data_IF_930352608510
#
_entry.id   IF_930352608510
#
_cell.length_a   1.000
_cell.length_b   1.000
_cell.length_c   1.000
_cell.angle_alpha   90.00
_cell.angle_beta   90.00
_cell.angle_gamma   90.00
#
_symmetry.space_group_name_H-M   'P 1'
#
loop_
_entity.id
_entity.type
_entity.pdbx_description
1 polymer ?
#
# COMPACT_ATOMS: atom_id res chain seq x y z
N UNK A 1 2.86 11.06 25.95
CA UNK A 1 2.85 10.73 24.57
C UNK A 1 3.48 12.03 24.15
N UNK A 2 4.45 12.14 23.78
CA UNK A 2 5.64 13.31 23.02
C UNK A 2 5.05 13.62 21.66
N UNK A 3 4.89 15.02 21.92
CA UNK A 3 4.43 15.41 20.66
C UNK A 3 5.40 15.35 19.04
N UNK A 4 6.58 14.78 19.10
CA UNK A 4 7.10 14.56 18.25
C UNK A 4 7.15 13.23 17.85
N UNK A 5 6.42 12.41 18.62
CA UNK A 5 6.38 10.79 18.13
C UNK A 5 5.09 10.91 17.07
N UNK A 6 4.06 12.02 17.65
CA UNK A 6 2.78 11.69 16.75
C UNK A 6 3.27 12.29 15.48
N UNK A 7 4.17 13.11 14.75
CA UNK A 7 4.65 14.06 13.91
C UNK A 7 5.56 13.38 12.96
N UNK A 8 6.40 12.44 13.79
CA UNK A 8 6.89 10.99 12.50
C UNK A 8 6.01 10.46 12.08
N UNK A 9 4.66 9.46 12.59
CA UNK A 9 4.12 9.07 12.14
C UNK A 9 3.11 9.33 11.20
N UNK A 10 2.73 10.50 11.69
CA UNK A 10 2.10 11.28 10.30
C UNK A 10 2.60 11.68 9.03
N UNK A 11 3.59 12.06 9.11
CA UNK A 11 4.49 11.96 8.08
C UNK A 11 5.11 11.08 7.29
N UNK A 12 5.28 9.81 7.96
CA UNK A 12 5.11 8.66 7.44
C UNK A 12 4.10 8.25 6.44
N UNK A 13 2.78 8.17 7.61
CA UNK A 13 1.34 7.89 6.95
C UNK A 13 0.95 8.87 5.92
N UNK A 14 1.57 9.96 5.87
CA UNK A 14 1.49 10.75 4.49
C UNK A 14 1.95 10.49 3.32
N UNK A 15 3.18 10.02 3.70
CA UNK A 15 4.19 9.48 2.41
C UNK A 15 3.68 8.09 1.96
N UNK A 16 3.26 7.43 2.91
CA UNK A 16 2.41 6.03 2.30
C UNK A 16 1.50 5.97 1.71
N UNK A 17 0.65 6.71 2.43
CA UNK A 17 -0.50 7.49 1.64
C UNK A 17 -1.12 8.09 0.50
N UNK A 18 -0.32 9.11 0.94
CA UNK A 18 0.14 10.04 -0.58
C UNK A 18 0.62 9.37 -1.70
N UNK A 19 1.32 8.32 -1.77
CA UNK A 19 2.31 7.45 -2.91
C UNK A 19 1.05 6.78 -3.02
N UNK A 20 0.07 5.86 -2.66
CA UNK A 20 -0.66 5.28 -2.72
C UNK A 20 -1.87 5.75 -4.00
N UNK A 21 -2.76 6.95 -3.10
CA UNK A 21 -3.30 8.28 -4.07
C UNK A 21 -2.49 8.62 -5.05
N UNK A 22 -1.12 9.32 -5.70
CA UNK A 22 -1.12 9.67 -6.27
C UNK A 22 -0.69 8.58 -7.24
N UNK A 23 -0.16 7.44 -6.85
CA UNK A 23 0.56 7.12 -7.99
C UNK A 23 -0.57 5.86 -8.87
N UNK A 24 -1.42 5.13 -7.52
CA UNK A 24 -2.58 4.45 -8.12
C UNK A 24 -3.72 5.10 -8.61
N UNK A 25 -4.32 6.42 -8.63
CA UNK A 25 -5.15 7.08 -9.18
C UNK A 25 -5.29 7.92 -10.13
N UNK A 26 -3.66 8.70 -9.83
CA UNK A 26 -3.59 10.08 -11.08
C UNK A 26 -2.52 9.40 -11.99
N UNK A 27 -0.85 8.93 -11.21
CA UNK A 27 0.35 8.61 -12.23
C UNK A 27 -0.49 7.31 -13.38
N UNK A 28 -0.35 6.44 -12.74
CA UNK A 28 -0.83 5.15 -13.80
C UNK A 28 -1.72 5.34 -14.50
N UNK A 29 -3.48 5.64 -14.07
CA UNK A 29 -3.94 5.97 -14.92
C UNK A 29 -3.82 6.97 -16.59
N UNK A 30 -2.72 8.21 -15.86
CA UNK A 30 -2.40 9.43 -16.60
C UNK A 30 -1.54 8.15 -18.05
N UNK A 31 -0.78 7.28 -17.39
CA UNK A 31 0.45 6.77 -18.18
C UNK A 31 -0.25 5.83 -19.43
N UNK A 32 -1.32 5.45 -18.95
CA UNK A 32 -2.34 4.98 -20.10
C UNK A 32 -3.39 5.44 -21.01
N UNK A 33 -3.32 7.00 -20.56
CA UNK A 33 -3.93 7.69 -21.56
C UNK A 33 -2.70 8.51 -22.46
N UNK A 34 -1.58 8.75 -22.02
CA UNK A 34 -0.70 9.34 -22.71
C UNK A 34 0.50 8.01 -23.29
N UNK A 35 0.56 7.04 -23.79
CA UNK A 35 1.14 5.92 -23.73
C UNK A 35 0.98 5.03 -24.33
N UNK A 36 1.35 4.43 -25.01
CA UNK A 36 0.76 2.62 -25.79
C UNK A 36 0.90 1.77 -24.37
N UNK A 37 -0.16 0.87 -24.40
CA UNK A 37 -0.68 0.02 -23.44
C UNK A 37 0.44 -0.83 -22.84
N UNK A 38 1.44 -1.32 -23.89
CA UNK A 38 2.54 -2.27 -23.38
C UNK A 38 4.05 -1.34 -22.30
N UNK A 39 3.90 -0.14 -22.79
CA UNK A 39 5.38 1.13 -22.35
C UNK A 39 4.46 1.64 -21.19
N UNK A 40 2.80 1.72 -21.10
CA UNK A 40 2.21 2.24 -19.81
C UNK A 40 2.06 1.13 -18.54
N UNK A 41 2.02 0.00 -19.35
CA UNK A 41 1.96 -0.99 -17.65
C UNK A 41 3.40 -1.36 -17.35
N UNK A 42 4.53 -1.40 -18.10
CA UNK A 42 5.96 -1.53 -17.79
C UNK A 42 6.29 -0.25 -16.86
N UNK A 43 5.92 0.99 -17.10
CA UNK A 43 6.24 2.07 -16.32
C UNK A 43 5.07 2.14 -14.95
N UNK A 44 3.97 1.50 -14.95
CA UNK A 44 2.58 1.04 -13.96
C UNK A 44 3.73 0.49 -13.03
N UNK A 45 4.14 -1.43 -13.54
CA UNK A 45 5.20 -2.06 -12.49
C UNK A 45 6.21 -1.06 -11.80
N UNK A 46 7.02 -0.15 -12.37
CA UNK A 46 7.62 0.28 -12.01
C UNK A 46 7.50 1.38 -10.94
N UNK A 47 6.28 1.93 -11.03
CA UNK A 47 5.60 3.11 -9.88
C UNK A 47 5.03 2.32 -8.66
N UNK A 48 4.26 1.19 -8.84
CA UNK A 48 3.70 0.11 -7.65
C UNK A 48 5.25 -0.75 -6.57
N UNK A 49 6.33 -0.73 -7.63
CA UNK A 49 7.44 -1.29 -6.55
C UNK A 49 7.86 0.08 -6.25
N UNK A 50 7.52 0.95 -6.52
CA UNK A 50 8.70 2.36 -5.84
C UNK A 50 7.48 2.69 -4.40
N UNK A 51 6.15 2.48 -4.87
CA UNK A 51 5.10 2.47 -3.56
C UNK A 51 5.35 1.44 -2.38
N UNK A 52 5.23 0.29 -3.00
CA UNK A 52 5.61 -0.81 -2.04
C UNK A 52 7.04 -0.80 -1.15
N UNK A 53 8.01 -0.02 -1.51
CA UNK A 53 9.17 0.03 -0.89
C UNK A 53 8.90 1.33 -0.02
N UNK A 54 8.57 2.31 -0.42
CA UNK A 54 7.86 3.26 0.16
C UNK A 54 6.77 2.55 1.55
N UNK A 55 6.03 2.13 1.14
CA UNK A 55 5.15 1.23 2.19
C UNK A 55 5.57 0.65 3.43
N UNK A 56 6.45 -0.42 2.62
CA UNK A 56 6.98 -1.09 3.83
C UNK A 56 8.14 -0.13 4.74
N UNK A 57 9.01 0.44 3.94
CA UNK A 57 9.59 1.25 5.02
C UNK A 57 9.05 2.18 6.23
N UNK A 58 7.68 2.85 5.54
CA UNK A 58 6.94 3.58 6.62
C UNK A 58 6.45 3.00 7.35
N UNK A 59 5.98 1.55 7.04
CA UNK A 59 5.00 0.88 8.00
C UNK A 59 5.72 0.45 8.77
N UNK A 60 7.03 -0.31 8.40
CA UNK A 60 7.86 -0.63 9.57
C UNK A 60 8.94 0.10 10.36
N UNK A 61 9.18 1.65 10.20
CA UNK A 61 9.38 2.57 11.30
C UNK A 61 8.42 3.06 12.20
N UNK A 62 7.16 2.88 11.54
CA UNK A 62 5.91 3.37 12.56
C UNK A 62 5.56 2.28 13.16
N UNK A 63 5.74 0.74 12.87
CA UNK A 63 5.40 -0.48 13.71
C UNK A 63 6.35 -0.52 14.80
N UNK A 64 8.01 -0.18 14.59
CA UNK A 64 8.95 -0.61 15.48
C UNK A 64 8.51 1.14 16.67
N UNK A 65 8.49 2.31 16.18
CA UNK A 65 8.06 3.21 17.14
C UNK A 65 7.23 2.68 17.84
N UNK A 66 5.75 2.65 17.78
CA UNK A 66 5.09 2.20 18.90
C UNK A 66 5.50 1.14 19.19
N UNK A 67 6.02 0.11 19.06
CA UNK A 67 6.42 -1.29 20.19
C UNK A 67 7.75 -1.00 20.79
N UNK A 68 8.41 0.12 20.43
CA UNK A 68 9.71 1.12 21.53
C UNK A 68 9.34 1.76 22.38
N UNK A 69 8.36 2.38 22.38
CA UNK A 69 7.47 3.63 23.18
C UNK A 69 6.54 2.99 23.69
N UNK A 70 5.28 2.12 23.47
CA UNK A 70 4.25 1.85 24.14
C UNK A 70 4.62 0.50 24.88
N UNK A 71 5.48 -0.33 24.73
CA UNK A 71 5.83 -1.10 25.82
C UNK A 71 4.39 -2.18 26.08
N UNK A 72 4.49 -2.41 24.63
CA UNK A 72 3.07 -3.50 25.32
C UNK A 72 1.79 -2.86 24.60
N UNK A 73 1.34 -1.87 25.33
CA UNK A 73 -0.21 -1.38 25.09
C UNK A 73 -0.60 -1.38 23.73
N UNK A 74 0.75 -0.83 22.78
CA UNK A 74 0.11 -1.11 21.31
C UNK A 74 -0.63 -2.10 20.72
N UNK A 75 -0.40 -3.23 21.42
CA UNK A 75 -1.14 -4.65 20.71
C UNK A 75 -2.72 -4.18 21.26
N UNK A 76 -3.19 -3.52 21.95
CA UNK A 76 -4.81 -3.29 22.02
C UNK A 76 -5.12 -1.91 21.13
N UNK A 77 -4.17 -1.42 20.72
CA UNK A 77 -4.87 -0.47 19.45
C UNK A 77 -5.44 -1.11 18.27
N UNK A 78 -6.19 -1.25 17.96
CA UNK A 78 -6.60 -1.12 16.56
C UNK A 78 -5.93 -1.07 15.08
N UNK A 79 -5.84 0.49 15.49
CA UNK A 79 -4.71 0.90 14.61
C UNK A 79 -3.27 0.22 14.08
N UNK A 80 -2.65 -0.34 15.03
CA UNK A 80 -1.46 -1.31 15.47
C UNK A 80 -1.99 -2.27 14.61
N UNK A 81 -3.07 -2.88 14.65
CA UNK A 81 -3.74 -4.18 13.59
C UNK A 81 -4.07 -3.78 12.28
N UNK A 82 -4.55 -2.72 12.15
CA UNK A 82 -4.51 -1.89 10.57
C UNK A 82 -3.56 -2.08 10.14
N UNK A 83 -2.43 -1.32 10.35
CA UNK A 83 -0.59 -1.23 10.36
C UNK A 83 -0.19 -2.22 9.51
N UNK A 84 -0.19 -3.65 11.01
CA UNK A 84 0.49 -5.00 10.05
C UNK A 84 -0.56 -5.35 8.94
N UNK A 85 -1.98 -5.21 9.24
CA UNK A 85 -2.51 -5.65 8.02
C UNK A 85 -1.92 -4.85 6.88
N UNK A 86 -2.12 -3.50 6.64
CA UNK A 86 -1.38 -2.99 5.56
C UNK A 86 -0.31 -3.53 4.76
N UNK A 87 0.85 -3.56 6.43
CA UNK A 87 2.24 -4.22 5.53
C UNK A 87 2.00 -5.29 4.90
N UNK A 88 1.34 -6.68 5.74
CA UNK A 88 1.08 -7.75 4.93
C UNK A 88 0.71 -7.81 3.89
N UNK A 89 -0.06 -7.23 3.91
CA UNK A 89 -0.57 -6.84 2.35
C UNK A 89 -0.06 -5.84 1.01
N UNK A 90 1.24 -5.35 1.34
CA UNK A 90 1.91 -4.38 0.67
C UNK A 90 3.48 -5.39 0.72
N UNK A 91 3.34 -6.52 1.68
CA UNK A 91 3.82 -7.77 1.50
C UNK A 91 3.91 -8.59 0.38
N UNK A 92 2.46 -8.88 0.56
CA UNK A 92 2.12 -9.57 -0.13
C UNK A 92 1.99 -9.28 -1.79
N UNK A 93 1.86 -8.50 -1.63
CA UNK A 93 1.98 -7.45 -3.35
C UNK A 93 2.89 -7.48 -4.40
N UNK A 94 3.72 -7.31 -3.19
CA UNK A 94 5.69 -6.99 -3.64
C UNK A 94 6.32 -8.27 -3.82
N UNK A 95 5.79 -9.17 -3.05
CA UNK A 95 6.84 -10.52 -3.18
C UNK A 95 6.14 -11.93 -3.66
N UNK A 96 4.55 -11.64 -3.93
CA UNK A 96 3.77 -12.53 -4.90
C UNK A 96 3.08 -12.13 -5.97
N UNK A 97 2.19 -11.10 -5.77
CA UNK A 97 1.63 -10.44 -7.15
C UNK A 97 2.19 -10.01 -8.34
N UNK A 98 3.48 -8.81 -8.02
CA UNK A 98 4.90 -8.93 -8.59
C UNK A 98 5.38 -9.54 -9.46
N UNK A 99 5.66 -10.46 -8.92
CA UNK A 99 6.63 -11.47 -9.65
C UNK A 99 6.03 -12.37 -10.31
N UNK A 100 4.51 -12.90 -10.27
CA UNK A 100 3.82 -13.66 -10.95
C UNK A 100 3.45 -12.73 -12.20
N UNK A 101 2.74 -11.87 -11.81
CA UNK A 101 2.70 -10.94 -13.28
C UNK A 101 3.96 -10.68 -14.24
N UNK A 102 4.90 -10.47 -13.48
CA UNK A 102 5.88 -10.24 -14.55
C UNK A 102 6.66 -11.83 -14.98
N UNK A 103 6.66 -13.21 -14.30
CA UNK A 103 6.46 -14.25 -14.83
C UNK A 103 5.86 -14.52 -15.76
N UNK A 104 4.43 -14.06 -16.46
CA UNK A 104 3.49 -14.73 -17.09
C UNK A 104 4.27 -13.84 -18.48
N UNK A 105 4.48 -12.55 -18.04
CA UNK A 105 5.01 -11.85 -18.79
C UNK A 105 5.77 -12.17 -20.07
N UNK A 106 7.14 -13.39 -19.62
CA UNK A 106 8.25 -13.66 -20.15
C UNK A 106 7.46 -14.66 -21.23
N UNK A 107 6.28 -15.30 -20.80
CA UNK A 107 6.52 -16.12 -22.23
C UNK A 107 5.60 -15.71 -23.20
N UNK A 108 6.51 -15.76 -24.31
CA UNK A 108 5.80 -14.78 -25.91
C UNK A 108 4.42 -15.51 -26.22
N UNK A 109 3.68 -14.72 -26.38
CA UNK A 109 2.23 -15.00 -27.14
C UNK A 109 1.48 -15.13 -26.01
N UNK A 110 1.92 -14.77 -24.59
CA UNK A 110 1.09 -15.54 -23.14
C UNK A 110 -0.52 -15.26 -23.05
N UNK A 111 -1.18 -14.41 -24.12
CA UNK A 111 -2.11 -13.84 -24.49
C UNK A 111 -3.67 -14.49 -25.26
N UNK A 112 -2.56 -15.34 -25.77
CA UNK A 112 -3.21 -16.33 -26.86
C UNK A 112 -3.34 -17.70 -26.10
N UNK A 113 -2.89 -18.25 -24.95
CA UNK A 113 -2.62 -18.88 -23.92
C UNK A 113 -3.46 -18.78 -23.31
N UNK A 114 -5.16 -19.70 -23.10
CA UNK A 114 -5.85 -18.78 -22.28
C UNK A 114 -5.84 -19.70 -20.97
N UNK A 115 -5.08 -20.27 -20.40
CA UNK A 115 -4.59 -20.25 -18.64
C UNK A 115 -3.89 -19.62 -18.39
N UNK A 116 -2.52 -18.74 -19.17
CA UNK A 116 -1.82 -17.58 -18.85
C UNK A 116 -2.67 -16.49 -18.69
N UNK A 117 -3.89 -16.08 -20.08
CA UNK A 117 -4.68 -15.09 -19.91
C UNK A 117 -5.36 -15.09 -18.73
N UNK A 118 -6.08 -16.08 -18.29
CA UNK A 118 -7.32 -16.15 -17.02
C UNK A 118 -6.37 -16.00 -16.12
N UNK A 119 -4.84 -16.54 -15.53
CA UNK A 119 -4.25 -16.37 -14.82
C UNK A 119 -3.82 -14.94 -14.76
N UNK A 120 -3.45 -14.24 -15.15
CA UNK A 120 -3.46 -13.01 -15.29
C UNK A 120 -4.36 -12.10 -15.37
N UNK A 121 -5.72 -12.03 -15.90
CA UNK A 121 -6.80 -11.72 -15.19
C UNK A 121 -6.71 -11.67 -13.33
N UNK A 122 -7.23 -12.70 -13.44
CA UNK A 122 -7.38 -13.54 -11.76
C UNK A 122 -6.36 -12.38 -10.88
N UNK A 123 -5.11 -12.28 -11.16
CA UNK A 123 -4.21 -11.59 -10.98
C UNK A 123 -4.72 -10.22 -10.94
N UNK A 124 -4.55 -9.54 -11.66
CA UNK A 124 -4.67 -8.29 -12.12
C UNK A 124 -6.12 -7.58 -10.97
N UNK A 125 -6.54 -8.35 -11.24
CA UNK A 125 -8.15 -8.19 -10.25
C UNK A 125 -8.11 -8.12 -8.82
N UNK A 126 -7.16 -9.25 -8.73
CA UNK A 126 -7.05 -9.47 -7.19
C UNK A 126 -5.88 -8.43 -6.67
N UNK A 127 -5.30 -7.09 -7.86
CA UNK A 127 -4.21 -6.57 -7.65
C UNK A 127 -4.94 -5.43 -7.62
N UNK A 128 -5.66 -5.08 -8.20
CA UNK A 128 -6.87 -4.16 -8.24
C UNK A 128 -7.09 -3.66 -6.46
N UNK A 129 -7.96 -5.16 -6.07
CA UNK A 129 -8.78 -5.17 -5.00
C UNK A 129 -7.45 -4.90 -3.62
N UNK A 130 -6.77 -5.60 -3.71
CA UNK A 130 -5.57 -5.35 -2.54
C UNK A 130 -5.37 -3.71 -2.78
N UNK A 131 -5.22 -3.14 -4.09
CA UNK A 131 -4.63 -1.34 -3.70
C UNK A 131 -5.63 -0.61 -3.48
N UNK A 132 -7.06 -0.93 -3.52
CA UNK A 132 -7.94 -0.18 -2.91
C UNK A 132 -8.32 -0.34 -1.77
N UNK A 133 -8.19 -1.92 -1.11
CA UNK A 133 -8.26 -2.12 0.48
C UNK A 133 -7.08 -1.27 1.08
N UNK A 134 -5.90 -1.30 0.87
CA UNK A 134 -4.98 -0.66 1.22
C UNK A 134 -4.91 0.72 1.15
N UNK A 135 -5.69 2.02 0.45
CA UNK A 135 -6.25 2.68 -0.34
C UNK A 135 -7.17 3.69 1.06
N UNK A 136 -8.24 2.46 1.55
CA UNK A 136 -9.15 2.58 2.15
C UNK A 136 -8.64 2.95 3.57
N UNK A 137 -7.68 1.85 3.90
CA UNK A 137 -6.87 1.45 4.98
C UNK A 137 -6.15 2.80 5.36
N UNK A 138 -5.41 3.00 4.60
CA UNK A 138 -4.34 4.32 4.67
C UNK A 138 -5.48 5.48 4.73
N UNK A 139 -6.36 5.69 4.27
CA UNK A 139 -7.34 7.27 4.40
C UNK A 139 -8.31 6.55 5.87
N UNK A 140 -8.33 5.54 6.24
CA UNK A 140 -8.99 5.30 7.60
C UNK A 140 -7.73 5.98 8.79
N UNK A 141 -6.60 5.52 8.39
CA UNK A 141 -5.49 6.14 9.30
C UNK A 141 -5.02 7.17 9.84
N UNK A 142 -5.42 7.89 8.24
CA UNK A 142 -5.34 9.23 8.67
C UNK A 142 -5.87 10.45 8.73
N UNK A 143 -7.75 9.71 8.84
CA UNK A 143 -8.56 10.80 9.32
C UNK A 143 -8.79 10.10 10.87
N UNK A 144 -8.50 8.50 11.35
CA UNK A 144 -8.47 8.85 12.83
C UNK A 144 -7.33 9.33 13.36
N UNK A 145 -7.87 10.51 14.27
CA UNK A 145 -7.10 10.85 15.07
C UNK A 145 -7.03 10.14 16.16
N UNK A 146 -5.81 9.81 16.78
CA UNK A 146 -5.70 9.10 18.75
C UNK A 146 -6.50 10.37 19.29
N UNK A 147 -7.84 10.22 19.24
CA UNK A 147 -8.38 11.34 20.76
C UNK A 147 -8.54 10.38 21.75
N UNK A 148 -6.92 11.38 22.33
CA UNK A 148 -6.97 10.88 23.63
C UNK A 148 -8.40 11.92 23.62
N UNK A 149 -9.09 11.03 24.82
CA UNK A 149 -10.14 11.53 25.35
C UNK A 149 -10.06 12.65 25.81
N UNK A 150 -9.80 13.52 25.31
CA UNK A 150 -10.34 15.32 25.81
C UNK A 150 -11.77 15.28 26.77
N UNK A 151 -11.96 14.73 27.56
CA UNK A 151 -13.18 14.96 28.49
C UNK A 151 -12.92 15.95 29.34
N UNK A 152 -13.66 16.94 28.72
CA UNK A 152 -14.11 18.39 29.04
C UNK A 152 -15.72 18.35 28.35
N UNK A 153 -16.84 18.23 29.12
CA UNK A 153 -17.07 18.89 30.61
C UNK A 153 -16.67 20.04 29.92
N UNK A 154 -17.46 20.60 28.91
CA UNK A 154 -18.06 22.01 29.29
C UNK A 154 -20.04 21.88 30.09
#
# INVERSE_FOLDING_TARGET
MNRSETIGERLLLTLWVGALWSIGYLAVPLAFISLEALVAAEYAAKLFFAVNVIGIISGTLILLGKIIIQRGRAMYSWRFWLLIAMLLITLIFSMYVQPEIANIKTVDNWRLETNLAERFEWLHMLSQNLYLMLSIAGLLLVLSTDKSHVAEKS
#
